data_IF_411901654035
#
_entry.id   IF_411901654035
#
_cell.length_a   1.000
_cell.length_b   1.000
_cell.length_c   1.000
_cell.angle_alpha   90.00
_cell.angle_beta   90.00
_cell.angle_gamma   90.00
#
_symmetry.space_group_name_H-M   'P 1'
#
loop_
_entity.id
_entity.type
_entity.pdbx_description
1 polymer ?
#
# COMPACT_ATOMS: atom_id res chain seq x y z
N UNK A 1 9.93 -16.01 27.56
CA UNK A 1 9.67 -16.42 29.12
C UNK A 1 9.34 -14.70 29.45
N UNK A 2 9.97 -13.50 29.34
CA UNK A 2 9.70 -12.38 29.93
C UNK A 2 8.14 -12.05 28.49
N UNK A 3 8.50 -12.32 27.15
CA UNK A 3 7.01 -12.03 26.30
C UNK A 3 5.61 -12.57 27.57
N UNK A 4 6.03 -13.88 27.74
CA UNK A 4 4.78 -14.62 28.24
C UNK A 4 4.16 -13.47 29.69
N UNK A 5 5.14 -13.37 30.46
CA UNK A 5 5.39 -12.86 31.58
C UNK A 5 4.27 -11.27 31.96
N UNK A 6 4.57 -10.31 30.60
CA UNK A 6 4.18 -9.40 30.18
C UNK A 6 2.73 -9.64 29.86
N UNK A 7 2.31 -10.84 28.87
CA UNK A 7 1.15 -10.80 28.15
C UNK A 7 0.09 -11.36 28.81
N UNK A 8 0.14 -12.14 30.07
CA UNK A 8 -0.10 -12.98 31.19
C UNK A 8 -0.44 -11.25 32.01
N UNK A 9 0.27 -10.67 32.42
CA UNK A 9 0.40 -9.23 33.36
C UNK A 9 -0.51 -8.58 33.10
N UNK A 10 -0.91 -8.33 31.54
CA UNK A 10 -1.49 -7.29 30.88
C UNK A 10 -1.53 -6.22 30.99
N UNK A 11 -2.55 -5.44 30.97
CA UNK A 11 -1.91 -4.05 31.26
C UNK A 11 -2.30 -3.69 33.27
N UNK A 12 -2.36 -4.85 33.68
CA UNK A 12 -1.66 -4.60 35.20
C UNK A 12 -0.03 -4.59 35.75
N UNK A 13 0.63 -5.08 34.46
CA UNK A 13 1.92 -5.06 34.68
C UNK A 13 2.42 -3.26 34.19
N UNK A 14 2.98 -2.77 35.11
CA UNK A 14 3.34 -1.47 35.23
C UNK A 14 4.73 -0.84 35.06
N UNK A 15 5.70 -2.14 35.22
CA UNK A 15 6.86 -2.30 35.27
C UNK A 15 7.88 -2.12 33.59
N UNK A 16 7.62 -1.63 33.39
CA UNK A 16 7.83 -1.90 31.44
C UNK A 16 9.08 -0.97 31.15
N UNK A 17 9.01 -0.04 31.26
CA UNK A 17 9.23 1.08 31.07
C UNK A 17 10.90 0.43 31.24
N UNK A 18 11.70 -0.02 31.97
CA UNK A 18 13.67 0.01 31.55
C UNK A 18 13.42 -1.15 30.74
N UNK A 19 12.78 -2.21 30.24
CA UNK A 19 12.72 -2.91 29.50
C UNK A 19 12.80 -2.38 27.97
N UNK A 20 11.48 -1.20 28.02
CA UNK A 20 11.38 -0.80 26.79
C UNK A 20 12.04 -0.03 26.60
N UNK A 21 12.90 0.87 27.06
CA UNK A 21 14.06 2.03 26.88
C UNK A 21 15.16 0.61 26.52
N UNK A 22 15.50 0.50 27.39
CA UNK A 22 16.73 -1.06 26.88
C UNK A 22 16.57 -1.83 25.18
N UNK A 23 15.27 -2.16 25.12
CA UNK A 23 14.94 -2.58 24.32
C UNK A 23 15.01 -1.23 23.11
N UNK A 24 14.72 -0.40 22.97
CA UNK A 24 14.60 1.17 22.26
C UNK A 24 15.93 1.65 21.66
N UNK A 25 16.79 1.44 22.79
CA UNK A 25 18.72 1.78 22.90
C UNK A 25 19.40 0.67 21.38
N UNK A 26 18.84 -0.19 22.05
CA UNK A 26 19.36 -1.65 21.10
C UNK A 26 18.63 -2.40 20.18
N UNK A 27 17.77 -1.29 19.47
CA UNK A 27 16.72 -2.26 18.43
C UNK A 27 17.48 -2.40 16.85
N UNK A 28 19.00 -2.58 16.87
CA UNK A 28 19.64 -2.65 16.25
C UNK A 28 20.56 -3.94 16.36
N UNK A 29 20.53 -4.44 17.25
CA UNK A 29 21.34 -5.82 17.82
C UNK A 29 21.29 -6.65 16.62
N UNK A 30 22.67 -7.32 16.94
CA UNK A 30 23.43 -8.03 15.32
C UNK A 30 22.50 -9.55 15.55
N UNK A 31 22.44 -9.92 16.43
CA UNK A 31 22.08 -11.52 16.56
C UNK A 31 20.39 -11.48 16.37
N UNK A 32 19.78 -12.41 14.90
CA UNK A 32 18.51 -12.47 14.75
C UNK A 32 17.58 -12.80 15.99
N UNK A 33 18.16 -14.19 16.52
CA UNK A 33 16.99 -14.17 17.78
C UNK A 33 16.66 -13.49 18.45
N UNK A 34 18.01 -12.29 19.25
CA UNK A 34 17.93 -11.20 19.86
C UNK A 34 16.42 -9.96 19.38
N UNK A 35 16.75 -9.61 17.86
CA UNK A 35 15.73 -9.17 16.88
C UNK A 35 14.56 -9.49 17.59
N UNK A 36 14.47 -10.97 16.93
CA UNK A 36 13.10 -11.28 16.59
C UNK A 36 12.39 -11.27 18.46
N UNK A 37 12.52 -11.60 19.36
CA UNK A 37 12.63 -11.56 20.46
C UNK A 37 12.14 -10.19 21.05
N UNK A 38 12.94 -9.01 20.55
CA UNK A 38 12.91 -7.76 20.98
C UNK A 38 11.35 -7.30 20.40
N UNK A 39 11.31 -7.31 19.14
CA UNK A 39 10.30 -7.09 18.17
C UNK A 39 8.62 -7.75 18.90
N UNK A 40 8.93 -8.53 19.41
CA UNK A 40 7.80 -9.76 19.83
C UNK A 40 7.36 -9.05 20.94
N UNK A 41 8.38 -8.69 22.13
CA UNK A 41 8.40 -7.81 22.94
C UNK A 41 7.66 -6.45 22.97
N UNK A 42 8.33 -5.95 22.26
CA UNK A 42 7.52 -4.48 21.80
C UNK A 42 6.30 -4.63 21.43
N UNK A 43 5.93 -5.79 20.62
CA UNK A 43 4.53 -5.55 20.50
C UNK A 43 3.88 -6.27 21.68
N UNK A 44 4.43 -6.78 22.72
CA UNK A 44 3.19 -7.53 23.94
C UNK A 44 3.27 -5.58 24.57
N UNK A 45 4.33 -5.30 25.32
CA UNK A 45 4.10 -3.66 25.68
C UNK A 45 3.80 -2.84 25.51
N UNK A 46 3.11 -2.76 24.08
CA UNK A 46 2.35 -1.54 23.34
C UNK A 46 1.00 -2.27 23.78
N UNK A 47 0.69 -3.26 22.69
CA UNK A 47 -0.64 -4.46 22.81
C UNK A 47 -1.43 -4.23 24.46
N UNK A 48 -0.62 -4.03 25.60
CA UNK A 48 -0.69 -4.64 26.73
C UNK A 48 -1.37 -2.72 27.71
N UNK A 49 -1.22 -2.41 26.90
CA UNK A 49 -1.35 -0.64 27.41
C UNK A 49 -2.68 -0.06 26.98
N UNK A 50 -3.28 -0.52 25.93
CA UNK A 50 -4.80 -0.29 25.82
C UNK A 50 -5.70 -1.28 26.90
N UNK A 51 -6.57 -0.30 27.82
CA UNK A 51 -7.48 -0.96 28.21
C UNK A 51 -8.93 -0.21 28.81
N UNK A 52 -10.18 -0.78 28.60
CA UNK A 52 -11.21 0.06 28.49
C UNK A 52 -11.69 0.36 29.76
N UNK A 53 -11.51 1.04 30.79
CA UNK A 53 -11.73 1.03 32.41
C UNK A 53 -12.88 2.61 32.66
N UNK A 54 -13.80 1.98 33.28
CA UNK A 54 -15.11 2.85 33.33
C UNK A 54 -15.66 2.59 34.79
N UNK A 55 -16.10 3.58 35.36
CA UNK A 55 -16.31 3.37 36.95
C UNK A 55 -17.89 2.34 37.11
N UNK A 56 -18.20 2.67 36.08
CA UNK A 56 -19.71 2.06 36.06
C UNK A 56 -19.83 1.49 34.31
N UNK A 57 -20.88 0.54 34.32
CA UNK A 57 -21.63 0.37 33.06
C UNK A 57 -22.54 1.19 32.11
N UNK A 58 -23.48 2.28 33.20
CA UNK A 58 -23.57 3.18 32.44
C UNK A 58 -23.11 4.49 32.30
N UNK A 59 -21.66 4.68 32.56
CA UNK A 59 -21.11 5.88 32.07
C UNK A 59 -20.28 5.45 30.77
N UNK A 60 -19.64 3.78 31.05
CA UNK A 60 -19.52 3.28 29.93
C UNK A 60 -20.55 3.12 28.10
N UNK A 61 -21.71 3.14 28.52
CA UNK A 61 -22.63 3.25 27.42
C UNK A 61 -22.78 4.73 26.76
N UNK A 62 -22.92 5.51 27.81
CA UNK A 62 -23.08 7.12 27.57
C UNK A 62 -22.08 7.59 26.90
N UNK A 63 -20.95 7.36 27.61
CA UNK A 63 -19.35 7.76 26.52
C UNK A 63 -18.97 6.73 25.13
N UNK A 64 -19.82 5.83 25.14
CA UNK A 64 -19.84 5.24 23.32
C UNK A 64 -21.05 5.87 22.77
N UNK A 65 -22.19 6.29 23.33
CA UNK A 65 -23.15 6.66 22.62
C UNK A 65 -22.48 8.32 22.31
N UNK A 66 -21.75 8.87 23.11
CA UNK A 66 -21.10 10.32 23.20
C UNK A 66 -20.31 10.74 21.77
N UNK A 67 -19.35 9.08 21.53
CA UNK A 67 -18.25 9.51 20.54
C UNK A 67 -18.50 9.53 19.06
N UNK A 68 -19.19 7.80 18.97
CA UNK A 68 -19.98 7.51 17.43
C UNK A 68 -20.95 6.68 17.66
N UNK A 69 -21.66 6.65 16.68
CA UNK A 69 -22.77 5.26 15.88
C UNK A 69 -22.00 3.82 16.68
N UNK A 70 -20.80 3.75 16.35
CA UNK A 70 -19.93 2.72 16.45
C UNK A 70 -19.38 2.38 17.51
N UNK A 71 -19.37 3.49 18.72
CA UNK A 71 -19.28 3.57 19.94
C UNK A 71 -17.48 4.35 19.90
N UNK A 72 -16.77 4.24 21.19
CA UNK A 72 -15.55 4.27 21.01
C UNK A 72 -14.06 3.90 20.13
N UNK A 73 -13.23 4.81 19.40
CA UNK A 73 -12.22 4.12 19.34
C UNK A 73 -11.91 2.89 19.55
N UNK A 74 -11.47 1.78 19.90
CA UNK A 74 -10.43 0.97 20.90
C UNK A 74 -8.79 1.29 19.86
N UNK A 75 -8.10 0.68 20.82
CA UNK A 75 -6.54 0.88 20.23
C UNK A 75 -6.40 2.37 19.44
N UNK A 76 -6.17 3.95 20.14
CA UNK A 76 -5.97 4.57 19.88
C UNK A 76 -4.28 4.53 19.84
N UNK A 77 -3.45 5.13 19.36
CA UNK A 77 -2.21 5.60 19.46
C UNK A 77 -1.43 6.46 20.73
N UNK A 78 -1.18 5.58 22.08
CA UNK A 78 -0.61 6.69 22.75
C UNK A 78 0.57 7.60 22.48
N UNK A 79 0.76 8.69 23.30
CA UNK A 79 1.49 9.46 23.13
C UNK A 79 2.82 9.31 22.96
N UNK A 80 3.31 8.34 23.98
CA UNK A 80 4.18 6.90 24.00
C UNK A 80 4.54 6.27 22.88
N UNK A 81 3.59 5.76 22.05
CA UNK A 81 3.85 4.43 20.96
C UNK A 81 4.44 6.04 19.80
N UNK A 82 3.29 7.19 19.68
CA UNK A 82 3.74 8.05 18.49
C UNK A 82 5.20 8.59 18.80
N UNK A 83 5.52 9.01 19.85
CA UNK A 83 7.32 9.67 20.15
C UNK A 83 8.02 8.41 19.96
N UNK A 84 7.53 7.08 20.04
CA UNK A 84 8.32 5.91 20.17
C UNK A 84 8.60 5.49 18.70
N UNK A 85 7.50 5.67 17.90
CA UNK A 85 7.20 5.35 15.99
C UNK A 85 8.49 6.20 15.69
N UNK A 86 8.12 7.58 15.61
CA UNK A 86 8.74 8.98 15.15
C UNK A 86 10.24 8.78 15.64
N UNK A 87 10.57 8.50 16.76
CA UNK A 87 12.01 8.42 17.07
C UNK A 87 12.70 6.94 16.03
N UNK A 88 12.09 5.69 16.52
CA UNK A 88 12.68 4.75 15.49
C UNK A 88 12.86 5.32 14.17
N UNK A 89 11.71 5.73 13.38
CA UNK A 89 12.07 5.77 12.17
C UNK A 89 12.97 7.02 11.67
N UNK A 90 13.01 7.82 12.63
CA UNK A 90 13.91 8.83 12.39
C UNK A 90 15.87 8.36 12.28
N UNK A 91 15.69 7.84 13.25
CA UNK A 91 16.73 6.74 13.26
C UNK A 91 17.19 5.87 11.91
N UNK A 92 15.99 5.23 11.90
CA UNK A 92 15.95 4.12 10.26
C UNK A 92 16.48 5.24 9.60
N UNK A 93 15.65 5.90 9.13
CA UNK A 93 16.11 6.70 8.11
C UNK A 93 17.35 7.82 7.84
N UNK A 94 18.38 8.07 9.36
CA UNK A 94 19.81 8.39 9.68
C UNK A 94 20.38 6.87 9.35
N UNK A 95 20.07 6.17 9.61
CA UNK A 95 20.82 4.94 9.34
C UNK A 95 20.74 4.19 8.21
N UNK A 96 19.70 4.50 7.04
CA UNK A 96 19.81 4.82 5.88
C UNK A 96 20.52 5.30 5.00
N UNK A 97 20.95 6.49 5.33
CA UNK A 97 21.56 7.27 5.05
C UNK A 97 23.56 6.97 4.99
N UNK A 98 23.49 6.68 6.18
CA UNK A 98 25.18 6.09 6.59
C UNK A 98 25.44 4.90 6.26
N UNK A 99 24.51 4.09 5.50
CA UNK A 99 24.75 2.95 5.24
C UNK A 99 25.12 2.74 3.51
N UNK A 100 26.19 2.77 3.19
CA UNK A 100 26.85 2.42 1.73
C UNK A 100 26.11 1.89 0.45
N UNK A 101 25.91 2.45 -0.37
CA UNK A 101 25.23 1.69 -1.74
C UNK A 101 26.06 0.44 -1.66
N UNK A 102 25.74 -1.14 -1.89
CA UNK A 102 25.95 -2.52 -2.01
C UNK A 102 26.60 -2.91 -0.79
N UNK A 103 26.90 -2.40 0.39
CA UNK A 103 27.49 -3.18 1.60
C UNK A 103 26.51 -3.93 1.69
N UNK A 104 27.34 -5.56 1.63
CA UNK A 104 26.72 -6.63 2.23
C UNK A 104 26.68 -7.08 3.81
N UNK A 105 27.63 -6.47 4.52
CA UNK A 105 27.95 -6.01 5.83
C UNK A 105 26.50 -6.13 6.77
N UNK A 106 26.24 -6.86 7.62
CA UNK A 106 25.29 -5.86 8.68
C UNK A 106 25.23 -4.72 8.89
N UNK A 107 24.43 -4.12 9.03
CA UNK A 107 24.66 -2.65 9.47
C UNK A 107 23.15 -2.41 10.52
N UNK A 108 23.16 -1.11 11.18
CA UNK A 108 22.24 -0.72 12.04
C UNK A 108 21.17 -0.68 11.28
N UNK A 109 20.89 -0.10 9.92
CA UNK A 109 19.85 0.10 9.72
C UNK A 109 19.20 -1.13 9.13
N UNK A 110 20.38 -2.13 9.17
CA UNK A 110 19.43 -3.82 8.36
C UNK A 110 19.24 -4.45 9.57
N UNK A 111 19.97 -4.18 10.73
CA UNK A 111 19.33 -4.78 11.56
C UNK A 111 18.57 -4.27 12.64
N UNK A 112 18.17 -3.05 12.84
CA UNK A 112 16.65 -2.21 13.24
C UNK A 112 15.99 -2.30 12.53
N UNK A 113 15.72 -2.21 10.77
CA UNK A 113 14.80 -2.49 10.09
C UNK A 113 14.30 -3.93 10.36
N UNK A 114 14.67 -4.94 10.92
CA UNK A 114 14.51 -6.52 11.06
C UNK A 114 13.60 -6.22 12.28
N UNK A 115 13.87 -5.89 13.08
CA UNK A 115 13.77 -5.78 14.56
C UNK A 115 12.17 -5.05 14.59
N UNK A 116 12.41 -3.81 13.74
CA UNK A 116 10.96 -2.88 13.66
C UNK A 116 9.91 -3.77 12.83
N UNK A 117 10.57 -4.48 11.85
CA UNK A 117 9.35 -5.00 10.69
C UNK A 117 9.36 -6.85 11.83
N UNK A 118 9.74 -6.57 12.66
CA UNK A 118 8.95 -8.10 13.18
C UNK A 118 8.19 -7.91 13.86
N UNK A 119 8.18 -6.04 15.16
CA UNK A 119 7.61 -5.43 15.64
C UNK A 119 5.87 -5.26 15.08
N UNK A 120 6.26 -4.85 13.93
CA UNK A 120 5.17 -4.67 12.73
C UNK A 120 4.34 -5.36 12.85
N UNK A 121 5.13 -6.71 12.16
CA UNK A 121 4.56 -7.75 11.87
C UNK A 121 3.70 -8.53 12.71
N UNK A 122 4.12 -8.63 14.11
CA UNK A 122 3.19 -8.93 15.28
C UNK A 122 2.02 -7.96 15.56
N UNK A 123 2.32 -6.69 15.35
CA UNK A 123 1.21 -5.97 15.82
C UNK A 123 0.00 -6.26 14.41
N UNK A 124 0.31 -6.35 13.51
CA UNK A 124 -0.55 -5.87 12.50
C UNK A 124 -1.04 -8.13 12.26
N UNK A 125 -0.54 -8.99 12.63
CA UNK A 125 -1.34 -10.18 12.91
C UNK A 125 -2.56 -10.19 13.96
N UNK A 126 -2.84 -9.40 14.75
CA UNK A 126 -3.49 -9.01 15.81
C UNK A 126 -4.99 -8.28 15.76
N UNK A 127 -5.71 -8.07 16.99
CA UNK A 127 -6.48 -6.87 16.49
C UNK A 127 -6.36 -5.64 16.90
N UNK A 128 -5.10 -5.23 17.54
CA UNK A 128 -4.73 -3.71 18.08
C UNK A 128 -3.96 -3.28 16.86
N UNK A 129 -3.72 -3.75 15.45
CA UNK A 129 -3.29 -3.55 14.56
C UNK A 129 -3.92 -1.68 13.70
N UNK A 130 -4.95 -1.78 14.15
CA UNK A 130 -5.67 -0.26 14.09
C UNK A 130 -4.80 0.67 14.65
N UNK A 131 -4.05 0.63 15.63
CA UNK A 131 -3.04 1.63 16.43
C UNK A 131 -2.20 2.06 15.18
N UNK A 132 -1.97 1.20 14.37
CA UNK A 132 -0.76 1.79 13.05
C UNK A 132 -1.38 2.48 12.07
N UNK A 133 -2.86 2.25 12.44
CA UNK A 133 -3.59 2.90 10.81
C UNK A 133 -3.05 4.50 10.62
N UNK A 134 -2.69 5.73 11.40
CA UNK A 134 -2.33 7.01 11.42
C UNK A 134 -1.01 6.86 10.80
N UNK A 135 0.23 5.75 11.02
CA UNK A 135 1.10 5.93 10.69
C UNK A 135 1.70 4.98 9.35
N UNK A 136 0.53 4.55 8.65
CA UNK A 136 0.56 4.33 7.24
C UNK A 136 1.02 4.77 5.95
N UNK A 137 0.57 6.31 6.09
CA UNK A 137 1.04 7.00 5.29
C UNK A 137 2.21 7.58 5.30
N UNK A 138 2.52 7.79 6.79
CA UNK A 138 4.06 8.20 7.20
C UNK A 138 4.21 7.91 8.61
N UNK A 139 5.03 6.92 9.27
CA UNK A 139 6.52 7.28 8.56
C UNK A 139 6.49 5.78 7.31
N UNK A 140 5.74 4.81 7.88
CA UNK A 140 5.22 3.23 7.14
C UNK A 140 5.72 3.15 5.73
N UNK A 141 5.10 4.02 4.81
CA UNK A 141 4.90 3.39 3.76
C UNK A 141 6.28 3.96 2.52
N UNK A 142 6.49 5.18 2.82
CA UNK A 142 7.98 5.43 2.48
C UNK A 142 9.37 4.32 2.96
N UNK A 143 9.42 3.97 3.93
CA UNK A 143 10.31 3.90 5.11
C UNK A 143 10.76 1.77 4.49
N UNK A 144 9.21 1.22 4.41
CA UNK A 144 9.45 0.26 4.03
C UNK A 144 9.71 -0.09 2.29
N UNK A 145 8.81 0.89 1.52
CA UNK A 145 9.66 0.51 0.60
C UNK A 145 11.16 0.45 0.36
N UNK A 146 12.11 1.24 0.99
CA UNK A 146 13.17 1.90 1.27
C UNK A 146 14.05 0.08 1.68
N UNK A 147 13.23 -0.44 2.67
CA UNK A 147 13.59 -1.67 3.28
C UNK A 147 13.66 -2.69 1.84
N UNK A 148 12.77 -2.56 0.80
CA UNK A 148 12.55 -3.60 0.16
C UNK A 148 13.51 -3.05 -1.04
N UNK A 149 14.30 -1.77 -1.26
CA UNK A 149 15.38 -2.04 -2.66
C UNK A 149 16.67 -1.97 -1.86
N UNK A 150 16.95 -2.55 -0.50
CA UNK A 150 18.16 -3.32 -0.01
C UNK A 150 18.46 -4.84 -1.06
N UNK A 151 18.76 -4.68 -1.77
CA UNK A 151 19.05 -5.64 -2.38
C UNK A 151 20.12 -7.29 -2.20
N UNK A 152 20.58 -6.24 -0.99
CA UNK A 152 21.80 -7.27 -0.40
C UNK A 152 21.29 -8.06 0.34
N UNK A 153 20.07 -7.95 1.15
CA UNK A 153 19.95 -8.87 2.74
C UNK A 153 17.93 -8.67 1.52
N UNK A 154 18.53 -10.26 1.10
CA UNK A 154 16.86 -10.95 0.89
C UNK A 154 15.65 -11.10 1.57
N UNK A 155 16.15 -11.23 2.66
CA UNK A 155 15.95 -11.69 4.22
C UNK A 155 14.66 -10.05 4.21
N UNK A 156 15.45 -9.20 4.25
CA UNK A 156 15.06 -7.91 4.93
C UNK A 156 13.77 -7.60 4.02
N UNK A 157 14.34 -7.86 2.45
CA UNK A 157 13.25 -7.13 1.25
C UNK A 157 12.14 -8.10 1.63
N UNK A 158 11.99 -9.37 1.84
CA UNK A 158 11.04 -10.39 1.99
C UNK A 158 10.03 -9.98 3.36
N UNK A 159 10.89 -9.75 4.47
CA UNK A 159 9.88 -9.42 5.38
C UNK A 159 9.24 -7.81 5.12
N UNK A 160 9.76 -7.01 5.09
CA UNK A 160 9.53 -5.78 4.47
C UNK A 160 8.41 -5.70 3.59
N UNK A 161 8.21 -6.24 2.22
CA UNK A 161 7.01 -7.12 1.24
C UNK A 161 6.08 -7.88 2.29
N UNK A 162 6.36 -8.50 2.78
CA UNK A 162 5.19 -9.08 4.12
C UNK A 162 4.65 -8.35 4.92
N UNK A 163 5.18 -7.10 5.26
CA UNK A 163 4.59 -6.10 6.37
C UNK A 163 3.67 -5.40 5.48
N UNK A 164 4.36 -4.68 4.47
CA UNK A 164 4.35 -3.69 3.35
C UNK A 164 2.69 -3.85 3.05
N UNK A 165 2.66 -5.06 2.30
CA UNK A 165 1.39 -5.82 1.71
C UNK A 165 0.17 -5.90 2.65
N UNK A 166 0.38 -6.25 3.78
CA UNK A 166 -0.78 -5.96 5.12
C UNK A 166 -1.24 -4.65 5.49
N UNK A 167 -0.76 -3.80 5.25
CA UNK A 167 -0.81 -2.47 5.22
C UNK A 167 -2.59 -2.10 5.01
N UNK A 168 -2.87 -2.63 3.59
CA UNK A 168 -4.45 -2.22 2.98
C UNK A 168 -5.30 -3.13 3.33
N UNK A 169 -4.58 -4.56 3.92
CA UNK A 169 -5.51 -5.65 4.75
C UNK A 169 -6.19 -4.87 6.05
N UNK A 170 -5.55 -3.91 7.45
CA UNK A 170 -6.07 -3.29 8.01
C UNK A 170 -7.21 -2.44 8.23
N UNK A 171 -8.32 -3.02 9.35
CA UNK A 171 -9.71 -1.74 9.17
C UNK A 171 -9.60 -0.54 9.42
N UNK A 172 -9.71 0.55 8.61
CA UNK A 172 -9.87 1.96 8.55
C UNK A 172 -10.95 2.42 8.91
N UNK A 173 -11.46 3.13 9.95
CA UNK A 173 -12.99 4.12 10.00
C UNK A 173 -12.90 4.83 9.09
N UNK A 174 -14.22 5.50 8.55
CA UNK A 174 -14.48 6.54 7.99
C UNK A 174 -13.59 7.44 8.03
N UNK A 175 -12.88 7.96 6.62
CA UNK A 175 -12.01 9.20 6.76
C UNK A 175 -10.89 8.86 7.04
N UNK A 176 -10.13 7.69 7.50
CA UNK A 176 -8.81 7.19 8.40
C UNK A 176 -7.82 6.82 6.92
N UNK A 177 -9.03 6.41 5.46
CA UNK A 177 -8.00 5.60 4.65
C UNK A 177 -7.46 6.65 3.45
N UNK A 178 -8.36 7.93 3.47
CA UNK A 178 -7.94 9.56 2.64
C UNK A 178 -5.95 9.02 2.43
N UNK A 179 -5.86 9.99 3.52
CA UNK A 179 -4.42 9.83 3.80
C UNK A 179 -3.31 8.75 3.19
N UNK A 180 -4.24 7.52 3.43
CA UNK A 180 -3.21 5.87 3.05
C UNK A 180 -3.26 5.92 1.73
N UNK A 181 -4.43 6.31 0.80
CA UNK A 181 -4.74 6.34 -0.80
C UNK A 181 -4.37 7.39 -0.87
N UNK A 182 -4.03 8.99 -0.36
CA UNK A 182 -3.19 9.47 -1.36
C UNK A 182 -1.89 9.08 -1.12
N UNK A 183 -0.77 8.73 -0.48
CA UNK A 183 0.23 8.18 -0.17
C UNK A 183 0.63 7.22 -1.21
N UNK A 184 -0.22 6.42 -1.42
CA UNK A 184 -0.33 5.60 -2.14
C UNK A 184 -0.74 5.98 -4.01
N UNK A 185 -1.11 6.66 -4.17
CA UNK A 185 -1.54 7.36 -5.42
C UNK A 185 0.32 8.23 -5.82
N UNK A 186 0.44 9.06 -4.37
CA UNK A 186 1.86 9.70 -4.89
C UNK A 186 3.10 9.17 -5.43
N UNK A 187 3.24 7.53 -4.61
CA UNK A 187 3.94 6.93 -4.94
C UNK A 187 3.82 6.19 -6.64
N UNK A 188 2.80 5.84 -6.45
CA UNK A 188 2.46 5.10 -7.67
C UNK A 188 2.67 6.45 -9.11
N UNK A 189 2.57 7.49 -9.20
CA UNK A 189 2.96 8.38 -9.76
C UNK A 189 4.13 8.67 -9.73
N UNK A 190 4.95 9.32 -8.72
CA UNK A 190 6.47 10.21 -8.83
C UNK A 190 7.26 9.04 -8.12
N UNK A 191 7.57 7.87 -8.11
CA UNK A 191 8.59 7.07 -7.37
C UNK A 191 9.31 6.75 -8.29
N UNK A 192 10.56 7.24 -8.55
CA UNK A 192 11.28 6.81 -9.66
C UNK A 192 11.78 5.20 -9.92
N UNK A 193 11.52 4.19 -8.74
CA UNK A 193 11.72 2.78 -8.83
C UNK A 193 10.41 2.32 -9.24
N UNK A 194 10.15 1.61 -10.09
CA UNK A 194 8.96 0.96 -11.18
C UNK A 194 8.70 -0.39 -10.36
N UNK A 195 9.89 -0.59 -9.44
CA UNK A 195 9.50 -1.91 -8.18
C UNK A 195 8.41 -1.26 -7.36
N UNK A 196 8.68 -0.04 -6.69
CA UNK A 196 8.04 1.02 -5.75
C UNK A 196 6.46 1.22 -6.44
N UNK A 197 6.63 1.27 -7.64
CA UNK A 197 4.82 2.09 -8.59
C UNK A 197 4.19 0.67 -8.37
N UNK A 198 5.10 -0.18 -8.86
CA UNK A 198 4.44 -1.46 -8.58
C UNK A 198 3.60 -1.60 -7.56
N UNK A 199 4.24 -1.86 -6.25
CA UNK A 199 3.78 -2.60 -5.01
C UNK A 199 2.69 -1.02 -4.12
N UNK A 200 2.88 0.02 -4.89
CA UNK A 200 2.00 1.01 -4.56
C UNK A 200 0.45 0.63 -5.44
N UNK A 201 0.75 0.45 -6.83
CA UNK A 201 -0.71 -0.36 -7.86
C UNK A 201 -0.91 -1.75 -7.00
N UNK A 202 -0.34 -2.31 -6.80
CA UNK A 202 -1.02 -3.72 -5.95
C UNK A 202 -1.82 -3.91 -4.48
N UNK A 203 -1.52 -2.56 -3.67
CA UNK A 203 -2.03 -1.82 -2.65
C UNK A 203 -3.29 -1.50 -2.53
N UNK A 204 -2.82 -0.61 -3.88
CA UNK A 204 -4.14 0.01 -4.57
C UNK A 204 -5.42 -0.81 -4.66
N UNK A 205 -5.02 -1.86 -5.35
CA UNK A 205 -5.88 -2.55 -5.89
C UNK A 205 -6.47 -3.37 -4.59
N UNK A 206 -5.90 -3.67 -3.54
CA UNK A 206 -6.38 -4.44 -2.00
C UNK A 206 -7.36 -3.36 -1.46
N UNK A 207 -7.08 -2.26 -1.16
CA UNK A 207 -7.36 -0.66 -0.58
C UNK A 207 -9.20 -0.99 -1.25
N UNK A 208 -9.20 -0.67 -2.37
CA UNK A 208 -10.07 -0.41 -3.46
C UNK A 208 -11.25 -2.10 -3.74
N UNK A 209 -10.35 -3.03 -3.39
CA UNK A 209 -11.55 -4.35 -3.14
C UNK A 209 -12.14 -4.29 -1.84
N UNK A 210 -11.02 -4.43 -1.16
CA UNK A 210 -11.93 -4.29 0.34
C UNK A 210 -12.79 -3.31 0.81
N UNK A 211 -12.47 -2.38 0.33
CA UNK A 211 -13.48 -1.09 0.85
C UNK A 211 -14.22 -0.16 -0.06
N UNK A 212 -14.40 -0.60 -0.96
CA UNK A 212 -15.61 -0.12 -2.51
C UNK A 212 -16.52 0.24 -1.42
N UNK A 213 -17.26 0.00 -0.98
CA UNK A 213 -18.59 0.24 0.35
C UNK A 213 -18.22 1.52 1.03
N UNK A 214 -17.18 1.46 1.66
CA UNK A 214 -17.14 2.59 2.81
C UNK A 214 -16.04 3.58 2.58
N UNK A 215 -15.09 3.61 1.57
CA UNK A 215 -14.35 4.61 0.45
C UNK A 215 -15.09 5.73 0.12
N UNK A 216 -15.03 6.98 0.81
CA UNK A 216 -15.63 7.91 -0.15
C UNK A 216 -15.55 8.13 -1.92
N UNK A 217 -16.38 8.61 -2.31
CA UNK A 217 -16.43 8.46 -3.82
C UNK A 217 -15.30 9.42 -4.40
N UNK A 218 -14.79 10.61 -3.73
CA UNK A 218 -13.56 11.19 -4.34
C UNK A 218 -12.20 10.23 -4.27
N UNK A 219 -12.11 9.99 -3.09
CA UNK A 219 -10.78 8.53 -3.00
C UNK A 219 -11.41 7.49 -4.08
N UNK A 220 -12.25 6.67 -4.23
CA UNK A 220 -12.28 5.91 -5.33
C UNK A 220 -12.53 6.52 -6.71
N UNK A 221 -12.93 7.70 -6.64
CA UNK A 221 -12.41 8.34 -8.45
C UNK A 221 -10.72 9.12 -8.57
N UNK A 222 -10.07 9.24 -7.41
CA UNK A 222 -8.72 9.11 -7.60
C UNK A 222 -8.26 7.98 -7.36
N UNK A 223 -8.54 6.75 -7.20
CA UNK A 223 -8.03 5.12 -7.39
C UNK A 223 -8.32 5.06 -8.96
N UNK A 224 -9.12 5.28 -9.30
CA UNK A 224 -9.47 4.72 -10.46
C UNK A 224 -8.61 5.44 -11.52
N UNK A 225 -8.54 7.03 -11.16
CA UNK A 225 -7.57 7.94 -12.07
C UNK A 225 -6.24 7.74 -11.86
N UNK A 226 -5.72 7.19 -10.88
CA UNK A 226 -4.42 6.76 -10.81
C UNK A 226 -4.21 5.45 -11.39
N UNK A 227 -4.77 4.81 -11.11
CA UNK A 227 -4.64 3.18 -11.88
C UNK A 227 -4.68 3.36 -13.65
N UNK A 228 -5.92 4.07 -13.62
CA UNK A 228 -5.77 4.17 -15.48
C UNK A 228 -4.79 5.38 -15.84
N UNK A 229 -4.38 5.99 -14.82
CA UNK A 229 -2.56 6.34 -15.66
C UNK A 229 -1.57 5.89 -15.64
N UNK A 230 -1.33 4.59 -14.63
CA UNK A 230 -0.73 3.84 -15.25
C UNK A 230 -0.55 2.81 -16.03
N UNK A 231 -1.49 3.08 -16.70
CA UNK A 231 -1.23 2.17 -18.25
C UNK A 231 -0.55 2.72 -19.04
N UNK A 232 -0.19 3.81 -18.39
CA UNK A 232 1.01 5.05 -19.81
C UNK A 232 2.22 4.77 -19.15
N UNK A 233 2.55 3.93 -17.93
CA UNK A 233 3.96 3.89 -17.78
C UNK A 233 5.22 3.17 -18.43
N UNK A 234 6.26 3.64 -18.01
CA UNK A 234 7.43 3.76 -18.93
C UNK A 234 7.61 1.37 -18.83
N UNK A 235 7.63 1.02 -17.84
CA UNK A 235 7.62 -0.11 -17.70
C UNK A 235 6.47 -0.94 -18.09
N UNK A 236 6.89 -1.67 -18.57
CA UNK A 236 5.75 -2.98 -19.21
C UNK A 236 4.59 -3.46 -18.25
N UNK A 237 5.66 -3.69 -17.06
CA UNK A 237 4.95 -4.85 -15.86
C UNK A 237 4.11 -3.94 -14.90
N UNK A 238 4.43 -2.49 -15.00
CA UNK A 238 3.40 -1.84 -14.52
C UNK A 238 2.00 -1.15 -15.57
N UNK A 239 2.16 -1.32 -16.61
CA UNK A 239 1.28 -1.34 -17.47
C UNK A 239 0.61 -2.39 -17.95
N UNK A 240 0.99 -4.37 -17.45
CA UNK A 240 0.45 -5.06 -17.61
C UNK A 240 -0.66 -5.43 -16.44
N UNK A 241 0.21 -4.78 -15.14
CA UNK A 241 -0.36 -4.91 -13.67
C UNK A 241 -1.46 -3.89 -14.04
N UNK A 242 -1.61 -2.61 -14.23
CA UNK A 242 -2.50 -1.60 -14.25
C UNK A 242 -3.75 -2.17 -14.80
N UNK A 243 -3.59 -2.59 -16.00
CA UNK A 243 -4.75 -3.49 -16.79
C UNK A 243 -5.56 -4.32 -16.30
N UNK A 244 -4.54 -5.37 -15.75
CA UNK A 244 -5.42 -6.79 -14.93
C UNK A 244 -6.22 -5.84 -13.33
N UNK A 245 -5.52 -4.66 -12.80
CA UNK A 245 -6.03 -4.24 -11.76
C UNK A 245 -7.49 -3.09 -12.05
N UNK A 246 -7.27 -2.89 -13.18
CA UNK A 246 -8.27 -1.82 -13.53
C UNK A 246 -9.49 -2.70 -14.00
N UNK A 247 -9.61 -4.13 -14.57
CA UNK A 247 -10.62 -4.99 -15.09
C UNK A 247 -11.24 -5.54 -13.69
N UNK A 248 -10.24 -5.74 -12.87
CA UNK A 248 -10.82 -6.19 -11.70
C UNK A 248 -11.21 -5.07 -10.72
N UNK A 249 -11.14 -3.83 -10.80
CA UNK A 249 -12.10 -2.61 -9.71
C UNK A 249 -13.25 -2.82 -10.53
N UNK A 250 -13.29 -2.23 -11.80
CA UNK A 250 -14.89 -2.39 -13.01
C UNK A 250 -15.16 -3.68 -12.39
N UNK A 251 -15.19 -4.68 -12.42
CA UNK A 251 -15.58 -5.94 -12.16
C UNK A 251 -16.62 -6.03 -10.70
N UNK A 252 -15.53 -5.52 -9.63
CA UNK A 252 -16.40 -5.31 -8.39
C UNK A 252 -17.11 -4.49 -8.21
N UNK A 253 -16.90 -3.62 -9.11
CA UNK A 253 -17.69 -2.27 -9.02
C UNK A 253 -19.30 -2.44 -9.12
N UNK A 254 -20.04 -1.77 -7.71
CA UNK A 254 -21.65 -1.58 -8.48
C UNK A 254 -22.23 -0.95 -9.30
N UNK A 255 -23.10 -1.58 -10.41
CA UNK A 255 -23.47 -0.55 -11.54
C UNK A 255 -23.21 1.22 -11.68
N UNK A 256 -23.85 1.76 -10.37
CA UNK A 256 -24.23 2.77 -10.27
C UNK A 256 -22.52 3.97 -10.14
N UNK A 257 -21.37 2.99 -9.68
CA UNK A 257 -19.86 3.42 -10.00
C UNK A 257 -19.61 3.16 -11.26
N UNK A 258 -19.78 1.79 -11.59
CA UNK A 258 -18.74 0.93 -12.62
C UNK A 258 -19.35 1.87 -14.01
N UNK A 259 -20.61 1.65 -14.29
CA UNK A 259 -21.03 2.25 -15.73
C UNK A 259 -21.12 3.67 -16.11
N UNK A 260 -20.60 4.50 -15.26
CA UNK A 260 -20.25 6.19 -15.48
C UNK A 260 -18.72 5.66 -15.64
N UNK A 261 -18.19 5.19 -14.98
CA UNK A 261 -16.68 4.78 -15.11
C UNK A 261 -16.03 4.07 -16.45
N UNK A 262 -17.15 3.43 -16.94
CA UNK A 262 -17.02 2.89 -18.29
C UNK A 262 -17.13 3.04 -19.33
N UNK A 263 -18.19 4.72 -18.97
CA UNK A 263 -18.15 5.79 -20.24
C UNK A 263 -17.19 6.71 -19.98
N UNK A 264 -16.83 7.10 -19.59
CA UNK A 264 -15.84 7.62 -19.27
C UNK A 264 -14.22 7.38 -19.75
N UNK A 265 -13.88 6.28 -19.41
CA UNK A 265 -12.65 5.29 -20.13
C UNK A 265 -12.86 4.96 -20.68
N UNK A 266 -14.06 4.77 -21.45
CA UNK A 266 -13.96 4.33 -22.87
C UNK A 266 -13.83 5.49 -24.08
N UNK A 267 -14.64 6.27 -23.67
CA UNK A 267 -14.22 7.69 -24.30
C UNK A 267 -12.96 7.90 -24.32
N UNK A 268 -12.12 8.18 -23.44
CA UNK A 268 -10.63 8.49 -22.79
C UNK A 268 -10.02 7.59 -23.57
N UNK A 269 -9.97 6.37 -23.49
CA UNK A 269 -8.91 5.60 -24.33
C UNK A 269 -9.34 5.37 -25.99
N UNK A 270 -10.39 5.52 -26.24
CA UNK A 270 -10.76 5.49 -27.99
C UNK A 270 -9.87 6.74 -28.43
N UNK A 271 -10.23 7.85 -27.97
CA UNK A 271 -9.40 9.49 -27.87
C UNK A 271 -8.15 9.39 -28.25
N UNK A 272 -7.68 9.02 -26.86
CA UNK A 272 -6.14 8.52 -26.70
C UNK A 272 -5.14 7.52 -28.45
N UNK A 273 -6.08 6.54 -28.50
CA UNK A 273 -5.85 5.25 -29.41
C UNK A 273 -6.09 6.36 -31.08
N UNK A 274 -6.92 7.04 -30.94
CA UNK A 274 -7.03 7.96 -32.74
C UNK A 274 -5.90 9.21 -32.67
N UNK A 275 -5.37 9.35 -31.22
CA UNK A 275 -4.71 10.52 -31.32
C UNK A 275 -2.96 10.13 -31.25
N UNK A 276 -3.15 8.75 -31.01
CA UNK A 276 -1.84 8.05 -31.21
C UNK A 276 -1.44 6.76 -32.06
N UNK A 277 -1.84 7.32 -33.41
CA UNK A 277 -1.74 5.77 -34.84
C UNK A 277 -0.39 5.52 -34.59
N UNK A 278 -0.42 4.19 -35.55
CA UNK A 278 1.02 3.20 -35.47
C UNK A 278 1.89 4.07 -35.88
N UNK A 279 3.00 4.41 -35.70
CA UNK A 279 4.28 4.68 -36.25
C UNK A 279 4.61 3.65 -37.68
N UNK A 280 3.99 4.86 -38.81
CA UNK A 280 4.65 4.09 -40.60
C UNK A 280 6.58 3.24 -39.91
N UNK A 281 6.76 2.20 -40.32
CA UNK A 281 7.61 1.79 -40.40
C UNK A 281 8.74 2.36 -41.22
N UNK A 282 9.71 3.21 -40.34
CA UNK A 282 10.82 3.99 -41.61
C UNK A 282 11.48 2.69 -42.19
N UNK A 283 11.86 2.41 -43.46
CA UNK A 283 12.74 1.37 -43.49
C UNK A 283 14.10 1.67 -44.25
N UNK A 284 14.74 2.76 -43.47
CA UNK A 284 16.28 3.12 -43.98
C UNK A 284 16.37 4.40 -42.95
N UNK A 285 16.84 4.12 -41.53
CA UNK A 285 17.94 4.64 -41.04
C UNK A 285 18.39 3.54 -40.56
N UNK A 286 19.93 3.58 -41.20
CA UNK A 286 21.48 3.23 -40.21
C UNK A 286 21.98 3.63 -39.07
N UNK A 287 20.98 2.83 -38.01
CA UNK A 287 21.03 3.00 -36.49
C UNK A 287 20.39 3.37 -35.37
N UNK A 288 20.55 2.68 -34.67
CA UNK A 288 19.89 1.99 -33.34
C UNK A 288 19.15 2.88 -32.16
N UNK A 289 18.63 3.81 -32.80
CA UNK A 289 17.84 4.79 -31.82
C UNK A 289 16.75 5.03 -32.22
N UNK A 290 15.37 4.48 -32.05
CA UNK A 290 13.77 4.91 -32.57
C UNK A 290 14.04 6.36 -31.56
N UNK A 291 13.61 7.57 -32.28
CA UNK A 291 12.88 8.98 -31.58
C UNK A 291 12.15 8.85 -30.39
N UNK A 292 12.61 9.36 -29.49
CA UNK A 292 11.96 9.12 -28.05
C UNK A 292 10.30 9.62 -27.92
N UNK A 293 10.16 10.33 -29.10
CA UNK A 293 8.51 10.66 -29.98
C UNK A 293 7.82 9.70 -30.26
N UNK A 294 8.56 8.62 -30.97
CA UNK A 294 7.42 7.52 -31.42
C UNK A 294 7.45 6.37 -30.12
N UNK A 295 8.85 6.70 -28.89
CA UNK A 295 8.40 5.45 -28.07
C UNK A 295 7.49 5.93 -27.37
N UNK A 296 7.35 7.11 -26.88
CA UNK A 296 6.27 7.74 -25.71
C UNK A 296 4.67 7.60 -26.84
N UNK A 297 4.41 7.73 -28.39
CA UNK A 297 3.35 7.57 -28.90
C UNK A 297 3.06 5.77 -29.08
N UNK A 298 3.87 5.10 -29.07
CA UNK A 298 3.67 3.93 -29.06
C UNK A 298 3.06 3.47 -27.74
N UNK A 299 4.11 4.15 -26.48
CA UNK A 299 3.41 4.04 -25.56
C UNK A 299 2.12 4.48 -25.11
N UNK A 300 1.29 5.33 -25.60
CA UNK A 300 0.04 5.98 -25.25
C UNK A 300 -0.73 5.02 -25.51
N UNK A 301 -0.25 4.29 -27.04
CA UNK A 301 -1.33 3.82 -28.13
C UNK A 301 -1.32 2.47 -27.26
N UNK A 302 -0.11 1.86 -26.85
CA UNK A 302 -0.49 0.68 -25.76
C UNK A 302 -1.18 0.62 -24.83
N UNK A 303 -1.44 1.65 -24.00
CA UNK A 303 -2.06 2.41 -22.74
C UNK A 303 -3.71 2.14 -23.17
N UNK A 304 -3.80 2.57 -24.16
CA UNK A 304 -5.21 2.82 -24.63
C UNK A 304 -5.55 1.35 -25.14
N UNK A 305 -5.19 0.51 -25.73
CA UNK A 305 -5.55 -0.81 -25.98
C UNK A 305 -5.04 -1.62 -25.03
N UNK A 306 -4.96 -1.68 -24.20
CA UNK A 306 -4.52 -2.35 -22.61
C UNK A 306 -6.19 -1.76 -22.00
N UNK A 307 -6.06 -0.50 -21.72
CA UNK A 307 -7.07 0.08 -21.31
C UNK A 307 -8.77 0.16 -22.04
N UNK A 308 -8.85 -0.17 -22.73
CA UNK A 308 -9.91 -0.67 -23.62
C UNK A 308 -9.80 -2.14 -23.55
N UNK A 309 -9.07 -2.92 -23.60
CA UNK A 309 -8.97 -4.87 -23.11
C UNK A 309 -9.78 -4.76 -21.85
N UNK A 310 -9.02 -4.12 -20.78
CA UNK A 310 -9.42 -3.92 -19.61
C UNK A 310 -11.27 -3.92 -19.02
N UNK A 311 -11.79 -3.09 -20.11
CA UNK A 311 -13.25 -2.59 -20.01
C UNK A 311 -13.71 -3.91 -20.45
N UNK A 312 -13.04 -4.76 -21.05
CA UNK A 312 -13.68 -6.30 -21.95
C UNK A 312 -13.89 -7.25 -21.11
N UNK A 313 -12.19 -7.35 -20.53
CA UNK A 313 -12.08 -8.70 -19.36
C UNK A 313 -12.80 -8.39 -18.36
N UNK A 314 -13.32 -6.72 -17.61
CA UNK A 314 -13.91 -6.53 -16.42
C UNK A 314 -15.30 -7.81 -16.70
N UNK A 315 -15.70 -8.18 -18.18
CA UNK A 315 -16.86 -9.05 -18.31
C UNK A 315 -16.64 -10.29 -18.62
N UNK A 316 -16.02 -11.30 -17.67
CA UNK A 316 -15.86 -12.45 -18.49
C UNK A 316 -17.00 -13.36 -18.99
N UNK A 317 -18.06 -12.89 -18.10
CA UNK A 317 -18.75 -14.04 -18.01
C UNK A 317 -20.55 -13.01 -18.63
N UNK A 318 -20.64 -12.19 -19.05
CA UNK A 318 -21.76 -11.48 -18.97
C UNK A 318 -22.48 -11.78 -20.18
N UNK A 319 -23.82 -12.26 -19.79
CA UNK A 319 -24.67 -12.61 -20.60
C UNK A 319 -26.41 -11.78 -20.99
N UNK A 320 -26.85 -11.21 -21.72
CA UNK A 320 -26.29 -10.81 -22.36
C UNK A 320 -24.87 -9.88 -22.36
N UNK A 321 -23.92 -9.73 -23.64
CA UNK A 321 -23.28 -8.78 -23.67
C UNK A 321 -23.54 -7.29 -23.15
N UNK A 322 -22.57 -6.52 -22.56
CA UNK A 322 -22.75 -5.14 -22.63
C UNK A 322 -22.73 -4.17 -24.08
N UNK A 323 -23.80 -3.46 -23.76
CA UNK A 323 -24.19 -2.86 -25.50
C UNK A 323 -23.35 -2.06 -26.32
N UNK A 324 -22.50 -1.65 -25.45
CA UNK A 324 -20.67 -0.80 -26.07
C UNK A 324 -19.75 -2.22 -26.29
N UNK A 325 -19.46 -3.58 -26.11
CA UNK A 325 -18.66 -4.01 -25.89
C UNK A 325 -18.17 -4.26 -27.66
N UNK A 326 -19.42 -4.84 -27.91
CA UNK A 326 -19.08 -5.05 -29.59
C UNK A 326 -18.16 -4.12 -30.29
N UNK A 327 -18.67 -2.60 -30.22
CA UNK A 327 -17.83 -1.84 -30.99
C UNK A 327 -16.62 -1.47 -29.95
N UNK A 328 -16.09 -2.27 -28.81
CA UNK A 328 -15.04 -1.79 -28.82
C UNK A 328 -14.32 -3.22 -29.06
N UNK A 329 -14.35 -3.97 -29.20
CA UNK A 329 -14.23 -5.38 -29.60
C UNK A 329 -13.31 -4.71 -31.15
N UNK A 330 -14.42 -4.37 -31.97
CA UNK A 330 -14.31 -3.74 -33.33
C UNK A 330 -13.01 -3.03 -33.58
N UNK A 331 -12.88 -2.43 -32.37
CA UNK A 331 -12.42 -1.05 -32.43
C UNK A 331 -10.53 -1.85 -32.11
N UNK A 332 -10.70 -2.83 -31.48
CA UNK A 332 -9.52 -3.61 -30.69
C UNK A 332 -8.80 -4.36 -32.10
N UNK A 333 -9.91 -5.09 -33.18
CA UNK A 333 -9.17 -5.97 -33.79
C UNK A 333 -8.96 -5.44 -34.88
N UNK A 334 -8.96 -3.68 -35.10
CA UNK A 334 -8.68 -3.04 -36.24
C UNK A 334 -7.56 -2.05 -36.07
N UNK A 335 -7.42 -2.14 -34.50
CA UNK A 335 -5.86 -1.12 -33.89
C UNK A 335 -5.24 -1.30 -33.20
N UNK A 336 -5.32 -2.99 -32.28
CA UNK A 336 -4.42 -3.20 -31.75
C UNK A 336 -3.63 -3.91 -33.07
#
# INVERSE_FOLDING_TARGET
>A
LLEFVLADGGWHFRQEKPILDDFLAHIDHPYKAVREAMGKVLCVIFRTRYHESFESVPKLIEANKKASSIGIRPYQPSEELTSTITDVFDRLEKWRHEREPGQQTQSSYTSGSKTVLTWLDCTLSSNECTMLVPFFATPFMEQLLHMMDVKEDPELMRIAYHVYRHLPNIPFREGEDAKFINALIKIGRSATSWHQRLRALVNMQVVYFRRIFLTAASERDALFTAVSDMLSDPQLEVRACASTTLAGMIRCSPRHIRDPMITRLEKRFKDELQQNPMPKRKTHLPGTETPVDIHRQINRRHAAVLGLGALIEAFPYATPPPEWMPEVLATLARKA
#
